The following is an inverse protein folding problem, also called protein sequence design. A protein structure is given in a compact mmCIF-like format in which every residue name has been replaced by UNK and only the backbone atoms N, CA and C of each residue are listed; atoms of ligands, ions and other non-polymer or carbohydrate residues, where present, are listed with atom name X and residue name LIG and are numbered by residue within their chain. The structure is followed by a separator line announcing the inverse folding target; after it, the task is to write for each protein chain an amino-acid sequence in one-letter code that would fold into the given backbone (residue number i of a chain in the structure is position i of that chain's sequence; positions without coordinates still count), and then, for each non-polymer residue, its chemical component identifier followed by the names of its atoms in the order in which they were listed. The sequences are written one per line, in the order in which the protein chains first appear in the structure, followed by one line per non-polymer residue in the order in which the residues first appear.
data_IF_569951718297
#
_entry.id   IF_569951718297
#
_cell.length_a   1.000
_cell.length_b   1.000
_cell.length_c   1.000
_cell.angle_alpha   90.00
_cell.angle_beta   90.00
_cell.angle_gamma   90.00
#
_symmetry.space_group_name_H-M   'P 1'
#
loop_
_entity.id
_entity.type
_entity.pdbx_description
1 polymer ?
#
# COMPACT_ATOMS: atom_id res chain seq x y z
N UNK A 1 -34.62 7.82 41.94
CA UNK A 1 -32.82 7.77 41.53
C UNK A 1 -32.50 6.90 41.58
N UNK A 2 -31.99 5.92 40.59
CA UNK A 2 -30.95 5.82 40.05
C UNK A 2 -30.27 5.29 38.60
N UNK A 3 -29.73 6.24 38.11
CA UNK A 3 -29.22 6.21 36.72
C UNK A 3 -28.10 4.86 37.08
N UNK A 4 -27.76 3.95 35.79
CA UNK A 4 -26.88 3.35 35.80
C UNK A 4 -25.96 3.73 34.79
N UNK A 5 -24.56 3.62 34.91
CA UNK A 5 -23.59 4.68 34.25
C UNK A 5 -23.48 3.91 33.08
N UNK A 6 -23.85 4.90 32.03
CA UNK A 6 -23.50 4.47 30.51
C UNK A 6 -21.61 3.60 30.87
N UNK A 7 -21.56 2.54 30.40
CA UNK A 7 -19.96 1.88 29.86
C UNK A 7 -19.42 2.37 28.98
N UNK A 8 -18.38 2.90 29.59
CA UNK A 8 -17.69 3.48 28.20
C UNK A 8 -17.57 2.95 26.82
N UNK A 9 -17.83 2.71 25.95
CA UNK A 9 -17.00 2.31 24.65
C UNK A 9 -15.86 2.12 24.78
N UNK A 10 -15.07 1.02 24.81
CA UNK A 10 -13.46 1.31 24.73
C UNK A 10 -13.55 0.44 22.90
N UNK A 11 -13.04 1.55 22.15
CA UNK A 11 -12.83 1.15 20.93
C UNK A 11 -11.84 0.82 20.52
N UNK A 12 -12.04 -1.35 20.97
CA UNK A 12 -11.23 -2.40 20.66
C UNK A 12 -10.82 -1.78 18.45
N UNK A 13 -9.74 -1.45 18.42
CA UNK A 13 -9.89 -1.36 17.11
C UNK A 13 -10.02 -2.65 16.28
N UNK A 14 -10.90 -2.95 15.17
CA UNK A 14 -11.44 -3.82 14.45
C UNK A 14 -9.94 -4.39 13.70
N UNK A 15 -9.91 -6.02 14.13
CA UNK A 15 -9.05 -6.10 13.32
C UNK A 15 -8.48 -6.28 11.88
N UNK A 16 -9.61 -5.77 10.97
CA UNK A 16 -9.06 -5.24 9.31
C UNK A 16 -8.26 -3.60 9.37
N UNK A 17 -8.97 -3.01 10.47
CA UNK A 17 -8.15 -1.26 10.98
C UNK A 17 -6.80 -1.31 11.21
N UNK A 18 -6.19 -2.72 12.28
CA UNK A 18 -5.23 -2.65 12.97
C UNK A 18 -4.32 -2.89 11.59
N UNK A 19 -4.50 -4.19 10.59
CA UNK A 19 -3.95 -4.55 9.43
C UNK A 19 -3.93 -3.39 8.42
N UNK A 20 -4.72 -2.74 8.17
CA UNK A 20 -4.79 -1.46 7.49
C UNK A 20 -3.28 -0.52 8.00
N UNK A 21 -3.42 -0.79 9.42
CA UNK A 21 -2.71 0.38 9.80
C UNK A 21 -1.34 -0.20 9.89
N UNK A 22 -0.90 -1.46 9.72
CA UNK A 22 0.03 -2.15 10.10
C UNK A 22 0.73 -2.15 8.10
N UNK A 23 0.21 -2.37 7.43
CA UNK A 23 0.54 -2.24 5.79
C UNK A 23 0.88 -0.67 5.83
N UNK A 24 0.16 0.89 6.29
CA UNK A 24 0.27 1.74 6.10
C UNK A 24 1.88 2.11 6.51
N UNK A 25 2.04 1.98 7.89
CA UNK A 25 3.33 2.16 8.99
C UNK A 25 4.32 1.32 7.90
N UNK A 26 4.06 -0.20 7.25
CA UNK A 26 5.69 -0.98 6.73
C UNK A 26 5.61 -0.20 5.10
N UNK A 27 4.88 0.06 4.33
CA UNK A 27 5.20 1.21 2.98
C UNK A 27 5.97 2.47 3.18
N UNK A 28 5.20 2.79 4.60
CA UNK A 28 6.27 4.36 4.79
C UNK A 28 6.97 3.93 5.33
N UNK A 29 7.14 2.75 5.76
CA UNK A 29 8.67 2.04 6.56
C UNK A 29 9.88 2.09 5.05
N UNK A 30 9.23 1.34 4.54
CA UNK A 30 10.02 1.28 2.90
C UNK A 30 9.96 2.25 2.40
N UNK A 31 9.67 3.06 2.38
CA UNK A 31 9.32 4.65 1.03
C UNK A 31 10.81 5.15 1.62
N UNK A 32 10.39 5.30 3.30
CA UNK A 32 11.60 6.04 4.11
C UNK A 32 13.13 5.78 3.86
N UNK A 33 13.23 4.22 3.60
CA UNK A 33 14.92 3.49 3.90
C UNK A 33 14.57 3.25 1.91
N UNK A 34 14.09 3.56 1.10
CA UNK A 34 14.37 3.65 -0.25
C UNK A 34 15.01 5.45 -0.55
N UNK A 35 14.10 6.45 0.29
CA UNK A 35 14.64 7.56 -0.64
C UNK A 35 15.92 7.83 0.47
N UNK A 36 16.44 7.33 1.84
CA UNK A 36 17.23 7.22 2.38
C UNK A 36 18.42 6.61 0.91
N UNK A 37 18.62 5.77 0.71
CA UNK A 37 19.64 5.15 -0.24
C UNK A 37 19.34 5.65 -1.33
N UNK A 38 18.39 6.49 -2.29
CA UNK A 38 17.90 7.13 -3.54
C UNK A 38 19.05 8.19 -3.50
N UNK A 39 18.65 8.58 -1.97
CA UNK A 39 19.37 10.51 -2.04
C UNK A 39 20.31 10.54 -1.57
N UNK A 40 20.86 9.71 -0.89
CA UNK A 40 22.58 9.14 -0.40
C UNK A 40 22.57 10.31 0.67
N UNK A 41 21.59 10.34 1.98
CA UNK A 41 21.55 11.18 3.16
C UNK A 41 22.07 10.58 4.02
N UNK A 42 22.54 10.93 5.46
CA UNK A 42 23.37 10.79 6.21
C UNK A 42 22.59 9.68 7.31
N UNK A 43 22.91 8.48 7.62
CA UNK A 43 22.33 7.39 8.60
C UNK A 43 21.80 7.74 9.34
N UNK A 44 21.65 8.75 10.12
CA UNK A 44 21.26 9.35 11.20
C UNK A 44 19.95 10.12 11.34
N UNK A 45 19.41 9.89 9.64
CA UNK A 45 17.86 10.69 9.70
C UNK A 45 17.26 9.54 9.29
N UNK A 46 17.52 8.00 9.31
CA UNK A 46 16.47 7.23 9.17
C UNK A 46 15.95 6.96 10.63
N UNK A 47 14.66 6.44 10.50
CA UNK A 47 13.01 6.26 11.37
C UNK A 47 13.72 4.59 11.64
N UNK A 48 13.28 4.57 13.94
CA UNK A 48 13.65 2.90 13.76
C UNK A 48 12.57 2.32 13.35
N UNK A 49 11.46 2.84 12.34
CA UNK A 49 10.90 1.91 11.65
C UNK A 49 11.10 1.50 10.52
N UNK A 50 11.83 2.43 9.60
CA UNK A 50 12.81 1.95 9.02
C UNK A 50 13.69 1.35 8.47
N UNK A 51 14.47 1.02 9.76
CA UNK A 51 15.61 0.54 10.36
C UNK A 51 15.01 -0.92 10.56
N UNK A 52 13.82 -1.07 11.59
CA UNK A 52 13.35 -2.06 11.58
C UNK A 52 12.92 -2.48 10.18
N UNK A 53 12.68 -2.23 9.23
CA UNK A 53 11.93 -2.90 7.70
C UNK A 53 13.22 -3.54 6.91
N UNK A 54 14.80 -2.57 7.39
CA UNK A 54 15.48 -2.98 6.66
C UNK A 54 16.34 -4.30 7.29
N UNK A 55 15.93 -4.56 8.66
CA UNK A 55 16.51 -5.78 8.93
C UNK A 55 15.54 -6.99 9.10
N UNK A 56 14.56 -6.65 8.80
CA UNK A 56 13.25 -7.71 8.62
C UNK A 56 13.68 -8.30 7.44
N UNK A 57 14.04 -7.49 6.21
CA UNK A 57 14.26 -8.03 4.81
C UNK A 57 15.51 -8.43 4.24
N UNK A 58 16.37 -8.43 5.57
CA UNK A 58 18.28 -8.57 5.66
C UNK A 58 18.83 -7.71 4.60
N UNK A 59 18.13 -6.08 4.32
CA UNK A 59 18.68 -5.46 3.75
C UNK A 59 19.97 -4.24 4.29
N UNK A 60 19.79 -4.20 5.78
CA UNK A 60 20.42 -3.33 5.97
C UNK A 60 22.10 -3.41 6.12
N UNK A 61 22.21 -4.83 5.95
CA UNK A 61 23.99 -5.05 6.25
C UNK A 61 24.02 -5.72 4.48
N UNK A 62 23.05 -5.65 3.49
CA UNK A 62 23.31 -6.60 2.68
C UNK A 62 24.46 -6.30 1.55
N UNK A 63 24.51 -7.36 1.06
CA UNK A 63 25.53 -7.34 -0.43
C UNK A 63 25.11 -6.86 -1.37
N UNK A 64 23.77 -6.26 -1.32
CA UNK A 64 23.31 -5.66 -2.68
C UNK A 64 23.69 -4.82 -2.96
N UNK A 65 24.22 -4.48 -4.42
CA UNK A 65 24.63 -3.27 -5.02
C UNK A 65 23.94 -2.56 -5.02
N UNK A 66 22.35 -2.44 -4.92
CA UNK A 66 21.61 -0.98 -5.32
C UNK A 66 20.20 -1.88 -4.19
N UNK A 67 20.74 -1.04 -2.76
CA UNK A 67 19.67 -1.71 -1.88
C UNK A 67 18.78 -0.67 -2.26
N UNK A 68 18.30 0.08 -2.78
CA UNK A 68 16.90 0.78 -3.24
C UNK A 68 16.24 0.07 -4.14
N UNK A 69 16.94 -0.62 -5.02
CA UNK A 69 16.27 -1.58 -5.97
C UNK A 69 16.07 -2.53 -5.16
N UNK A 70 16.25 -3.47 -4.39
CA UNK A 70 15.82 -4.46 -3.38
C UNK A 70 14.91 -4.40 -2.55
N UNK A 71 14.79 -3.27 -1.90
CA UNK A 71 13.40 -2.40 -1.11
C UNK A 71 12.44 -2.48 -2.35
N UNK A 72 12.37 -2.05 -3.17
CA UNK A 72 11.17 -2.13 -4.45
C UNK A 72 11.01 -3.13 -4.63
N UNK A 73 11.79 -4.71 -4.84
CA UNK A 73 11.49 -5.71 -5.44
C UNK A 73 10.50 -6.37 -4.10
N UNK A 74 11.37 -6.25 -3.09
CA UNK A 74 10.65 -6.85 -1.45
C UNK A 74 9.54 -6.37 -1.44
N UNK A 75 9.19 -4.86 -1.58
CA UNK A 75 8.17 -4.22 -1.53
C UNK A 75 7.05 -4.78 -3.21
N UNK A 76 7.24 -5.27 -3.82
CA UNK A 76 6.61 -5.30 -4.92
C UNK A 76 6.36 -6.81 -4.70
N UNK A 77 6.73 -7.95 -4.53
CA UNK A 77 6.69 -9.30 -4.23
C UNK A 77 5.38 -9.46 -2.59
N UNK A 78 5.18 -8.15 -2.11
CA UNK A 78 4.70 -8.35 -0.81
C UNK A 78 2.99 -8.47 -0.96
N UNK A 79 2.75 -8.38 -2.43
CA UNK A 79 0.96 -8.17 -3.15
C UNK A 79 0.78 -9.46 -3.06
N UNK A 80 -0.46 -9.73 -3.02
CA UNK A 80 -1.03 -11.35 -3.23
C UNK A 80 -1.86 -10.85 -5.06
N UNK A 81 -2.23 -9.59 -5.21
CA UNK A 81 -2.96 -9.62 -6.48
C UNK A 81 -2.66 -8.45 -7.33
N UNK A 82 -2.34 -8.15 -8.79
CA UNK A 82 -2.22 -7.35 -9.56
C UNK A 82 -3.45 -7.33 -10.30
N UNK A 83 -3.97 -6.46 -10.45
CA UNK A 83 -5.52 -6.28 -11.55
C UNK A 83 -5.60 -5.23 -12.10
N UNK A 84 -6.03 -4.73 -13.02
CA UNK A 84 -6.37 -3.70 -13.40
C UNK A 84 -7.59 -3.71 -14.59
N UNK A 85 -8.55 -2.48 -14.86
CA UNK A 85 -10.07 -2.62 -15.35
C UNK A 85 -9.79 -1.51 -15.92
N UNK A 86 -10.24 -1.74 -17.43
CA UNK A 86 -10.41 -0.95 -18.85
C UNK A 86 -12.31 -0.22 -18.08
N UNK A 87 -12.40 1.11 -18.94
CA UNK A 87 -13.88 1.50 -19.20
C UNK A 87 -14.81 0.99 -20.32
N UNK A 88 -15.51 1.39 -20.62
CA UNK A 88 -16.73 1.13 -21.23
C UNK A 88 -16.02 0.97 -22.74
N UNK A 89 -16.09 -0.12 -23.63
CA UNK A 89 -16.13 -0.12 -24.93
C UNK A 89 -16.58 -0.36 -25.86
N UNK A 90 -16.28 -0.28 -26.98
CA UNK A 90 -17.62 -0.92 -28.28
C UNK A 90 -17.15 -2.55 -28.58
N UNK A 91 -18.44 -3.75 -28.64
CA UNK A 91 -17.84 -4.66 -28.96
C UNK A 91 -17.22 -4.66 -30.50
N UNK A 92 -15.67 -5.85 -30.70
CA UNK A 92 -15.08 -5.52 -31.66
C UNK A 92 -14.08 -4.58 -31.65
N UNK A 93 -13.88 -3.50 -30.86
CA UNK A 93 -12.92 -3.12 -30.87
C UNK A 93 -11.51 -3.76 -29.69
N UNK A 94 -10.05 -3.12 -30.02
CA UNK A 94 -9.04 -3.40 -29.00
C UNK A 94 -9.81 -4.00 -27.74
N UNK A 95 -8.60 -4.13 -26.93
CA UNK A 95 -8.89 -3.94 -25.22
C UNK A 95 -8.48 -2.36 -25.16
N UNK A 96 -9.50 -1.45 -24.03
CA UNK A 96 -9.48 -0.52 -24.20
C UNK A 96 -7.93 -0.30 -22.78
N UNK A 97 -7.34 0.63 -23.04
CA UNK A 97 -6.38 1.03 -21.82
C UNK A 97 -6.86 0.66 -20.39
N UNK A 98 -6.32 0.07 -19.70
CA UNK A 98 -6.54 0.24 -18.05
C UNK A 98 -6.53 1.85 -17.74
N UNK A 99 -7.94 1.73 -17.04
CA UNK A 99 -8.19 3.44 -16.23
C UNK A 99 -8.19 3.11 -14.89
N UNK A 100 -8.46 1.72 -14.38
CA UNK A 100 -8.33 1.83 -12.67
C UNK A 100 -7.63 0.69 -12.76
N UNK A 101 -6.63 0.26 -11.53
CA UNK A 101 -6.48 -0.57 -10.87
C UNK A 101 -6.83 -1.44 -9.59
N UNK A 102 -6.14 -2.29 -8.88
CA UNK A 102 -6.78 -3.02 -7.50
C UNK A 102 -5.30 -3.75 -7.05
N UNK A 103 -4.57 -3.16 -6.19
CA UNK A 103 -4.03 -4.25 -5.47
C UNK A 103 -4.11 -5.00 -4.39
N UNK A 104 -4.21 -6.15 -4.02
CA UNK A 104 -4.55 -6.88 -3.18
C UNK A 104 -3.61 -7.41 -2.47
N UNK A 105 -3.80 -6.76 -0.39
CA UNK A 105 -2.61 -6.91 0.27
C UNK A 105 -2.89 -7.65 1.17
N UNK A 106 -4.18 -8.33 1.58
CA UNK A 106 -4.76 -9.51 2.34
C UNK A 106 -5.93 -9.64 1.83
N UNK A 107 -6.66 -11.31 2.48
CA UNK A 107 -7.37 -11.80 2.14
C UNK A 107 -7.77 -12.54 2.93
N UNK A 108 -9.30 -12.47 2.90
CA UNK A 108 -9.80 -13.44 4.07
C UNK A 108 -10.19 -13.50 5.55
N UNK A 109 -10.86 -11.86 5.40
CA UNK A 109 -11.01 -11.19 6.84
C UNK A 109 -9.85 -11.51 8.00
N UNK A 110 -9.21 -10.25 7.91
CA UNK A 110 -9.22 -8.82 7.58
C UNK A 110 -8.55 -9.09 5.71
N UNK A 111 -9.58 -8.04 5.00
CA UNK A 111 -9.43 -8.34 3.72
C UNK A 111 -8.46 -6.51 3.57
N UNK A 112 -7.58 -6.05 2.74
CA UNK A 112 -6.98 -5.15 2.43
C UNK A 112 -6.92 -4.83 0.91
N UNK A 113 -7.02 -3.83 0.94
CA UNK A 113 -6.63 -3.32 -0.80
C UNK A 113 -6.10 -2.06 -1.00
N UNK A 114 -5.24 -1.98 -2.00
CA UNK A 114 -5.09 -0.66 -2.84
C UNK A 114 -5.83 -0.61 -4.22
N UNK A 115 -6.58 0.77 -4.54
CA UNK A 115 -7.09 0.87 -6.03
C UNK A 115 -6.63 2.80 -5.93
N UNK A 116 -6.69 2.69 -7.14
CA UNK A 116 -6.81 4.35 -7.83
C UNK A 116 -6.78 4.06 -9.62
N UNK A 117 -6.79 5.13 -9.24
CA UNK A 117 -7.25 6.02 -11.01
C UNK A 117 -5.36 5.23 -12.43
N UNK A 118 -5.82 5.05 -13.54
CA UNK A 118 -4.81 5.15 -14.41
C UNK A 118 -4.95 6.22 -15.30
N UNK A 119 -6.45 6.87 -15.62
CA UNK A 119 -7.14 7.13 -17.00
C UNK A 119 -6.00 8.61 -16.98
N UNK A 120 -4.99 9.18 -16.60
CA UNK A 120 -4.09 10.05 -16.67
C UNK A 120 -2.52 9.68 -16.22
N UNK A 121 -2.00 9.24 -17.95
CA UNK A 121 -0.87 8.56 -17.46
C UNK A 121 0.30 9.46 -17.53
N UNK A 122 1.70 9.17 -16.91
CA UNK A 122 1.88 7.62 -16.80
C UNK A 122 1.93 7.23 -15.45
N UNK A 123 1.22 7.84 -13.99
CA UNK A 123 1.15 7.20 -12.62
C UNK A 123 -0.09 7.49 -12.59
N UNK A 124 -0.07 5.81 -11.50
CA UNK A 124 -1.21 5.88 -10.77
C UNK A 124 -1.65 7.14 -9.87
N UNK A 125 -2.70 7.77 -9.86
CA UNK A 125 -3.25 8.88 -8.98
C UNK A 125 -4.61 8.72 -8.79
N UNK A 126 -4.72 9.35 -7.21
CA UNK A 126 -6.06 8.62 -6.48
C UNK A 126 -5.80 7.63 -6.05
N UNK A 127 -4.91 7.27 -5.26
CA UNK A 127 -4.70 5.94 -4.73
C UNK A 127 -5.11 5.93 -3.33
N UNK A 128 -6.04 5.00 -3.19
CA UNK A 128 -6.86 5.11 -1.57
C UNK A 128 -6.78 3.57 -1.35
N UNK A 129 -6.00 3.23 0.06
CA UNK A 129 -6.08 2.18 0.74
C UNK A 129 -7.45 1.85 1.52
N UNK A 130 -8.33 0.50 1.63
CA UNK A 130 -9.49 0.27 1.94
C UNK A 130 -9.43 -1.41 2.42
N UNK A 131 -10.04 -0.99 3.53
CA UNK A 131 -10.14 -2.63 4.07
C UNK A 131 -11.31 -2.97 4.75
N UNK A 132 -11.90 -4.52 4.65
CA UNK A 132 -12.90 -4.90 4.94
C UNK A 132 -12.92 -6.12 6.07
N UNK A 133 -13.68 -6.17 6.92
CA UNK A 133 -14.04 -7.43 7.42
C UNK A 133 -15.31 -8.42 6.64
N UNK A 134 -15.32 -9.36 7.02
CA UNK A 134 -16.45 -10.25 6.86
C UNK A 134 -17.78 -9.76 6.75
N UNK A 135 -18.51 -9.47 5.96
CA UNK A 135 -19.87 -9.11 5.81
C UNK A 135 -20.01 -7.74 5.82
N UNK A 136 -19.26 -7.17 5.95
CA UNK A 136 -19.06 -5.35 6.00
C UNK A 136 -18.22 -5.00 4.31
N UNK A 137 -18.91 -3.59 4.01
CA UNK A 137 -18.66 -2.99 2.93
C UNK A 137 -16.99 -2.85 3.17
N UNK A 138 -16.60 -2.20 2.00
CA UNK A 138 -14.94 -2.14 1.37
C UNK A 138 -14.74 -0.32 2.57
N UNK A 139 -14.22 -0.05 3.30
CA UNK A 139 -14.09 1.21 4.15
C UNK A 139 -12.96 1.68 3.94
N UNK A 140 -13.07 2.69 3.32
CA UNK A 140 -11.46 4.01 3.47
C UNK A 140 -10.84 3.81 4.97
N UNK A 141 -9.14 3.91 4.61
CA UNK A 141 -8.29 3.82 5.74
C UNK A 141 -7.37 5.29 4.97
N UNK A 142 -7.90 6.57 5.76
CA UNK A 142 -7.29 8.20 5.53
C UNK A 142 -6.11 8.07 6.18
N UNK A 143 -5.66 7.44 7.15
CA UNK A 143 -4.13 7.61 8.24
C UNK A 143 -3.14 6.95 7.43
N UNK A 144 -2.69 7.15 6.21
CA UNK A 144 -1.83 6.42 5.54
C UNK A 144 -0.98 7.81 4.97
N UNK A 145 0.72 7.35 4.52
CA UNK A 145 1.01 8.50 4.25
C UNK A 145 0.84 8.72 2.56
N UNK A 146 0.42 9.66 2.21
CA UNK A 146 0.41 9.63 0.58
C UNK A 146 1.18 9.44 -0.27
N UNK A 147 2.42 10.21 0.23
CA UNK A 147 3.66 10.12 -0.85
C UNK A 147 4.02 8.62 -0.98
N UNK A 148 4.22 7.71 0.03
CA UNK A 148 4.84 6.75 0.15
C UNK A 148 3.53 5.61 -0.30
N UNK A 149 2.09 6.47 -0.57
CA UNK A 149 1.26 5.01 -0.89
C UNK A 149 1.05 5.38 -2.31
N UNK A 150 1.74 6.30 -2.62
CA UNK A 150 1.79 6.72 -4.59
C UNK A 150 3.07 6.35 -5.08
N UNK A 151 3.91 6.41 -4.15
CA UNK A 151 5.51 5.35 -4.69
C UNK A 151 5.32 4.00 -4.70
N UNK A 152 4.37 3.52 -3.63
CA UNK A 152 4.28 2.32 -3.58
C UNK A 152 3.50 1.36 -4.85
N UNK A 153 2.16 2.29 -4.95
CA UNK A 153 1.68 2.10 -6.39
C UNK A 153 2.65 2.03 -7.70
N UNK A 154 3.28 3.52 -7.76
CA UNK A 154 4.17 2.97 -8.88
C UNK A 154 5.28 1.89 -9.04
N UNK A 155 5.34 1.04 -8.29
CA UNK A 155 6.35 0.14 -7.96
C UNK A 155 5.87 -1.18 -9.30
N UNK A 156 4.38 -1.13 -9.30
CA UNK A 156 3.62 -1.94 -10.52
C UNK A 156 3.54 -1.63 -11.69
N UNK A 157 3.53 -2.89 -12.98
CA UNK A 157 3.18 -2.25 -14.55
C UNK A 157 1.92 -2.20 -14.54
N UNK A 158 1.33 -1.50 -15.23
CA UNK A 158 0.03 -0.92 -15.64
C UNK A 158 -0.35 -1.98 -16.97
N UNK A 159 0.11 -2.11 -17.86
CA UNK A 159 -0.12 -2.50 -18.96
C UNK A 159 0.35 -1.71 -20.13
N UNK A 160 0.68 -0.56 -19.86
CA UNK A 160 1.47 0.29 -21.19
C UNK A 160 2.98 0.02 -21.43
N UNK A 161 2.68 -0.82 -21.91
CA UNK A 161 4.66 -1.30 -22.71
C UNK A 161 4.85 -1.72 -24.21
N UNK A 162 3.93 -1.48 -24.78
CA UNK A 162 4.41 -1.71 -26.50
C UNK A 162 3.23 -1.08 -27.28
#
# INVERSE_FOLDING_TARGET
MQVHPMTTTQTQSKPAVANAAGWADEIKAAYEAWQFYRQQTEESSLSTAARSFLNQHGLRDSIYDDVAEAIEEAMRESVLSVEVRSGWYSPGWAQAEPVEFRLMLSSGGPALRITGDLSFHPYPRDCVMAYQDWDTPWTCYDDVDRDALEWFCCLFYWGDGS
#
